data_IF_709464878107
#
_entry.id   IF_709464878107
#
_cell.length_a   1.000
_cell.length_b   1.000
_cell.length_c   1.000
_cell.angle_alpha   90.00
_cell.angle_beta   90.00
_cell.angle_gamma   90.00
#
_symmetry.space_group_name_H-M   'P 1'
#
loop_
_entity.id
_entity.type
_entity.pdbx_description
1 polymer ?
#
# COMPACT_ATOMS: atom_id res chain seq x y z
N UNK A 1 8.10 50.74 59.52
CA UNK A 1 7.69 49.93 59.32
C UNK A 1 7.34 49.09 57.76
N UNK A 2 8.40 48.97 56.91
CA UNK A 2 8.42 48.52 55.61
C UNK A 2 8.00 46.62 55.16
N UNK A 3 6.89 46.61 54.93
CA UNK A 3 6.77 45.22 54.47
C UNK A 3 7.04 44.65 52.76
N UNK A 4 7.65 43.56 52.83
CA UNK A 4 8.60 43.39 52.19
C UNK A 4 7.85 41.67 51.26
N UNK A 5 7.21 42.58 50.32
CA UNK A 5 6.21 40.65 49.21
C UNK A 5 7.71 40.53 48.58
N UNK A 6 7.39 38.80 48.44
CA UNK A 6 8.22 38.00 47.92
C UNK A 6 7.48 37.58 46.94
N UNK A 7 7.45 38.19 45.74
CA UNK A 7 7.02 37.30 44.48
C UNK A 7 7.92 35.98 43.92
N UNK A 8 7.47 35.13 44.45
CA UNK A 8 7.61 33.68 43.93
C UNK A 8 6.70 33.16 42.70
N UNK A 9 8.14 33.65 41.56
CA UNK A 9 7.80 32.48 40.29
C UNK A 9 8.26 31.09 40.28
N UNK A 10 7.08 30.58 40.08
CA UNK A 10 7.13 29.21 39.95
C UNK A 10 7.18 28.70 38.31
N UNK A 11 8.20 28.27 37.63
CA UNK A 11 8.15 27.67 36.61
C UNK A 11 8.17 26.01 36.47
N UNK A 12 7.02 26.09 35.78
CA UNK A 12 6.62 24.76 35.71
C UNK A 12 6.87 23.93 34.51
N UNK A 13 8.16 23.47 33.92
CA UNK A 13 8.51 23.07 33.09
C UNK A 13 8.01 21.63 33.21
N UNK A 14 6.74 21.58 32.81
CA UNK A 14 6.23 20.11 32.12
C UNK A 14 6.52 19.71 30.88
N UNK A 15 7.87 19.36 30.97
CA UNK A 15 7.73 18.20 29.91
C UNK A 15 6.72 17.34 29.38
N UNK A 16 6.56 17.46 28.13
CA UNK A 16 4.97 16.81 27.75
C UNK A 16 5.24 15.45 28.13
N UNK A 17 4.59 14.27 28.63
CA UNK A 17 4.49 12.84 28.85
C UNK A 17 3.82 12.11 27.75
N UNK A 18 4.96 11.50 26.78
CA UNK A 18 4.82 10.88 25.97
C UNK A 18 3.65 9.88 25.48
N UNK A 19 2.91 9.72 25.00
CA UNK A 19 1.55 9.70 24.76
C UNK A 19 1.42 8.19 24.59
N UNK A 20 1.60 6.58 26.03
CA UNK A 20 1.12 5.74 25.61
C UNK A 20 0.67 5.18 24.40
N UNK A 21 1.37 4.41 23.21
CA UNK A 21 0.70 3.83 22.60
C UNK A 21 -0.19 3.12 22.88
N UNK A 22 -1.70 2.66 22.27
CA UNK A 22 -2.73 1.67 22.68
C UNK A 22 -1.91 0.05 22.11
N UNK A 23 -2.58 -0.52 22.50
CA UNK A 23 -2.75 -1.80 21.85
C UNK A 23 -2.63 -2.01 20.81
N UNK A 24 -4.30 -1.61 20.42
CA UNK A 24 -4.25 -1.39 18.80
C UNK A 24 -3.20 -0.81 17.39
N UNK A 25 -2.41 0.36 18.38
CA UNK A 25 -1.66 1.11 17.76
C UNK A 25 -0.10 -0.05 17.49
N UNK A 26 0.02 0.01 18.30
CA UNK A 26 1.32 -1.94 18.20
C UNK A 26 1.02 -2.89 17.80
N UNK A 27 -0.08 -3.34 17.62
CA UNK A 27 -0.49 -4.34 16.67
C UNK A 27 -0.61 -3.56 15.28
N UNK A 28 -0.51 -2.69 14.69
CA UNK A 28 -1.00 -1.94 13.66
C UNK A 28 0.73 -1.60 12.84
N UNK A 29 1.34 -1.11 13.88
CA UNK A 29 2.73 -0.49 13.30
C UNK A 29 3.50 -2.13 13.89
N UNK A 30 3.35 -3.33 13.98
CA UNK A 30 4.08 -4.67 13.98
C UNK A 30 3.47 -5.41 12.55
N UNK A 31 2.20 -5.09 12.53
CA UNK A 31 2.05 -5.39 10.99
C UNK A 31 2.17 -4.94 9.77
N UNK A 32 2.36 -3.74 9.89
CA UNK A 32 2.83 -2.92 8.76
C UNK A 32 4.52 -2.93 8.68
N UNK A 33 5.59 -2.78 9.74
CA UNK A 33 7.08 -3.67 9.59
C UNK A 33 6.97 -5.14 9.04
N UNK A 34 5.90 -5.95 9.64
CA UNK A 34 5.99 -7.31 8.79
C UNK A 34 5.68 -7.63 7.48
N UNK A 35 4.38 -6.43 6.64
CA UNK A 35 4.53 -6.12 5.70
C UNK A 35 5.68 -6.09 4.49
N UNK A 36 6.27 -4.71 5.53
CA UNK A 36 7.75 -4.08 5.11
C UNK A 36 8.60 -4.84 4.36
N UNK A 37 8.83 -5.98 5.62
CA UNK A 37 10.04 -7.17 5.60
C UNK A 37 10.18 -7.79 4.65
N UNK A 38 8.58 -8.36 4.27
CA UNK A 38 8.20 -9.22 3.15
C UNK A 38 8.49 -9.06 2.32
N UNK A 39 7.90 -7.30 1.64
CA UNK A 39 8.30 -6.85 0.66
C UNK A 39 10.13 -7.02 0.12
N UNK A 40 10.56 -6.61 1.11
CA UNK A 40 11.80 -6.24 1.24
C UNK A 40 12.95 -7.94 0.37
N UNK A 41 12.24 -8.86 1.65
CA UNK A 41 12.43 -10.27 1.64
C UNK A 41 12.26 -10.94 -0.20
N UNK A 42 10.67 -10.69 -0.58
CA UNK A 42 10.31 -10.99 -2.09
C UNK A 42 11.35 -10.15 -2.87
N UNK A 43 11.63 -9.29 -2.71
CA UNK A 43 12.23 -8.37 -3.55
C UNK A 43 13.71 -8.58 -3.80
N UNK A 44 14.66 -9.38 -2.82
CA UNK A 44 15.56 -9.67 -2.73
C UNK A 44 15.72 -11.69 -3.08
N UNK A 45 14.76 -12.21 -2.17
CA UNK A 45 15.30 -13.91 -2.23
C UNK A 45 14.19 -14.22 -3.13
N UNK A 46 13.08 -13.71 -3.80
CA UNK A 46 12.10 -14.64 -4.21
C UNK A 46 11.07 -14.78 -2.97
N UNK A 47 10.06 -16.04 -3.75
CA UNK A 47 9.13 -15.82 -2.98
C UNK A 47 9.24 -17.10 -2.18
N UNK A 48 10.17 -17.99 -2.73
CA UNK A 48 10.96 -19.20 -2.33
C UNK A 48 12.01 -18.61 -0.68
N UNK A 49 12.45 -17.70 -1.07
CA UNK A 49 12.85 -17.01 0.19
C UNK A 49 12.34 -16.22 0.99
N UNK A 50 11.25 -15.68 0.60
CA UNK A 50 10.33 -14.99 1.86
C UNK A 50 9.71 -15.85 2.74
N UNK A 51 10.54 -16.13 3.35
CA UNK A 51 9.62 -17.29 4.52
C UNK A 51 9.24 -16.69 5.74
N UNK A 52 8.53 -17.50 6.56
CA UNK A 52 7.98 -16.62 7.28
C UNK A 52 8.90 -16.52 8.60
N UNK A 53 9.67 -17.51 8.56
CA UNK A 53 10.85 -17.51 9.60
C UNK A 53 11.76 -16.15 9.23
N UNK A 54 12.23 -16.29 8.03
CA UNK A 54 13.20 -15.20 7.57
C UNK A 54 12.46 -13.90 7.71
N UNK A 55 11.46 -13.56 7.86
CA UNK A 55 10.28 -12.59 7.60
C UNK A 55 10.46 -11.94 9.04
N UNK A 56 10.25 -13.06 10.22
CA UNK A 56 10.16 -13.14 12.09
C UNK A 56 11.30 -12.23 12.22
N UNK A 57 13.24 -13.11 11.75
CA UNK A 57 13.93 -12.84 11.71
C UNK A 57 14.52 -10.80 11.40
N UNK A 58 13.80 -10.58 10.31
CA UNK A 58 13.96 -9.22 9.77
C UNK A 58 13.77 -8.33 10.95
N UNK A 59 12.31 -8.39 11.32
CA UNK A 59 11.59 -7.73 12.02
C UNK A 59 11.66 -7.83 13.83
N UNK A 60 12.24 -8.55 14.22
CA UNK A 60 12.26 -9.18 15.48
C UNK A 60 11.21 -9.08 16.15
N UNK A 61 10.30 -9.84 15.70
CA UNK A 61 8.87 -10.58 16.58
C UNK A 61 9.07 -11.64 17.18
N UNK A 62 8.09 -12.42 17.65
CA UNK A 62 8.12 -13.17 18.24
C UNK A 62 6.78 -14.86 16.92
N UNK A 63 7.33 -15.94 17.12
CA UNK A 63 6.39 -16.51 16.19
C UNK A 63 4.94 -16.00 16.29
N UNK A 64 4.85 -16.02 17.24
CA UNK A 64 3.48 -16.04 17.80
C UNK A 64 2.43 -15.15 17.79
N UNK A 65 3.10 -14.10 17.77
CA UNK A 65 3.08 -12.51 17.13
C UNK A 65 2.72 -12.75 16.02
N UNK A 66 3.83 -13.46 15.18
CA UNK A 66 3.54 -13.03 13.56
C UNK A 66 2.23 -13.98 13.16
N UNK A 67 2.32 -14.90 13.91
CA UNK A 67 0.97 -16.09 13.42
C UNK A 67 -0.47 -15.51 14.17
N UNK A 68 -0.23 -14.71 15.08
CA UNK A 68 -1.58 -13.78 15.19
C UNK A 68 -2.06 -12.77 14.10
N UNK A 69 -1.05 -11.94 13.61
CA UNK A 69 -1.43 -11.17 13.09
C UNK A 69 -1.66 -11.93 11.25
N UNK A 70 -0.98 -13.18 10.84
CA UNK A 70 -1.22 -13.71 9.56
C UNK A 70 -1.06 -15.19 10.02
N UNK A 71 -2.06 -15.71 10.24
CA UNK A 71 -2.03 -17.17 10.10
C UNK A 71 -1.09 -18.39 9.32
N UNK A 72 -1.03 -18.24 8.24
CA UNK A 72 -0.35 -18.89 7.18
C UNK A 72 0.37 -17.42 6.38
N UNK A 73 1.74 -17.85 5.66
CA UNK A 73 2.17 -18.02 4.63
C UNK A 73 1.20 -17.11 4.01
N UNK A 74 -0.01 -17.60 2.98
CA UNK A 74 -0.44 -17.25 2.09
C UNK A 74 -1.36 -15.60 2.61
N UNK A 75 -1.86 -15.98 3.96
CA UNK A 75 -2.43 -14.71 4.12
C UNK A 75 -1.16 -13.74 4.37
N UNK A 76 -0.26 -13.92 4.49
CA UNK A 76 0.57 -12.90 4.65
C UNK A 76 0.80 -12.15 3.51
N UNK A 77 1.13 -13.39 2.21
CA UNK A 77 1.48 -12.89 1.14
C UNK A 77 0.16 -11.80 0.67
N UNK A 78 -1.12 -12.71 0.78
CA UNK A 78 -1.76 -11.70 0.31
C UNK A 78 -2.45 -10.38 0.96
N UNK A 79 -2.09 -10.29 2.17
CA UNK A 79 -1.75 -8.98 2.75
C UNK A 79 -1.04 -7.75 2.35
N UNK A 80 0.71 -8.58 2.02
CA UNK A 80 1.40 -7.66 1.29
C UNK A 80 0.74 -7.68 -0.61
N UNK A 81 0.39 -8.25 -1.21
CA UNK A 81 -0.27 -8.14 -2.25
C UNK A 81 -1.39 -6.97 -2.29
N UNK A 82 -2.02 -7.16 -1.12
CA UNK A 82 -3.33 -6.14 -0.83
C UNK A 82 -2.29 -4.32 -0.65
N UNK A 83 -1.45 -4.85 -0.02
CA UNK A 83 -0.84 -2.86 0.19
C UNK A 83 0.08 -2.44 -1.37
N UNK A 84 0.38 -3.60 -1.70
CA UNK A 84 1.27 -3.44 -3.33
C UNK A 84 0.15 -2.77 -4.25
N UNK A 85 -1.26 -3.17 -4.50
CA UNK A 85 -1.83 -2.89 -5.11
C UNK A 85 -2.73 -1.97 -4.91
N UNK A 86 -3.19 -1.69 -3.96
CA UNK A 86 -3.82 -0.79 -3.58
C UNK A 86 -3.23 0.54 -3.39
N UNK A 87 -1.71 0.59 -3.17
CA UNK A 87 -1.04 2.06 -3.29
C UNK A 87 -0.80 2.19 -4.83
N UNK A 88 -0.52 1.08 -6.04
CA UNK A 88 -0.75 1.21 -7.14
C UNK A 88 -2.22 1.61 -7.89
N UNK A 89 -3.35 1.75 -6.86
CA UNK A 89 -4.56 1.51 -7.63
C UNK A 89 -4.59 3.35 -6.92
N UNK A 90 -4.50 3.67 -6.04
CA UNK A 90 -4.04 4.95 -5.15
C UNK A 90 -3.94 6.17 -6.67
N UNK A 91 -2.28 5.80 -6.84
CA UNK A 91 -1.92 6.39 -8.04
C UNK A 91 -2.61 6.10 -9.56
N UNK A 92 -3.20 4.94 -9.77
CA UNK A 92 -4.02 5.27 -10.69
C UNK A 92 -5.03 5.89 -10.67
N UNK A 93 -5.72 6.11 -9.20
CA UNK A 93 -6.74 7.26 -9.33
C UNK A 93 -6.90 8.48 -8.98
N UNK A 94 -5.65 9.11 -8.78
CA UNK A 94 -4.55 10.24 -9.09
C UNK A 94 -4.51 10.76 -10.08
N UNK A 95 -4.08 10.09 -10.97
CA UNK A 95 -3.74 9.99 -12.42
C UNK A 95 -5.03 10.60 -13.63
N UNK A 96 -5.90 9.75 -12.93
CA UNK A 96 -7.33 9.36 -13.72
C UNK A 96 -7.82 10.94 -13.19
N UNK A 97 -8.27 11.17 -11.97
CA UNK A 97 -8.75 13.12 -11.51
C UNK A 97 -8.00 14.04 -12.05
N UNK A 98 -6.65 13.72 -12.12
CA UNK A 98 -5.76 15.07 -12.28
C UNK A 98 -5.96 15.69 -13.56
N UNK A 99 -6.33 15.19 -14.76
CA UNK A 99 -6.16 15.43 -16.65
C UNK A 99 -7.36 15.70 -16.64
N UNK A 100 -7.81 16.88 -17.71
CA UNK A 100 -8.89 17.24 -17.72
C UNK A 100 -9.24 16.53 -19.70
N UNK A 101 -8.15 17.08 -20.49
CA UNK A 101 -8.55 16.19 -21.67
C UNK A 101 -8.87 14.86 -21.29
N UNK A 102 -9.35 13.63 -21.97
CA UNK A 102 -9.28 12.29 -21.80
C UNK A 102 -7.79 11.38 -22.25
N UNK A 103 -7.12 12.41 -23.46
CA UNK A 103 -5.98 11.77 -24.12
C UNK A 103 -4.56 11.97 -22.79
N UNK A 104 -4.95 13.25 -22.23
CA UNK A 104 -4.17 13.43 -21.18
C UNK A 104 -4.04 12.48 -19.72
N UNK A 105 -5.03 12.11 -19.46
CA UNK A 105 -5.58 11.33 -18.69
C UNK A 105 -4.86 10.11 -19.01
N UNK A 106 -5.29 9.39 -20.00
CA UNK A 106 -4.57 7.93 -20.70
C UNK A 106 -2.83 8.34 -20.42
N UNK A 107 -2.24 9.00 -20.85
CA UNK A 107 -0.80 9.59 -20.58
C UNK A 107 -0.43 9.38 -19.58
N UNK A 108 -1.22 10.13 -18.24
CA UNK A 108 -0.72 9.78 -17.05
C UNK A 108 -0.90 8.53 -16.38
N UNK A 109 -1.87 7.90 -16.79
CA UNK A 109 -2.04 6.42 -16.76
C UNK A 109 -0.90 5.88 -17.38
N UNK A 110 -0.51 5.97 -18.27
CA UNK A 110 0.73 5.17 -19.13
C UNK A 110 2.03 5.74 -18.24
N UNK A 111 2.11 7.10 -17.54
CA UNK A 111 3.46 6.88 -17.06
C UNK A 111 3.22 6.78 -15.52
N UNK A 112 2.53 6.43 -15.30
CA UNK A 112 2.12 5.60 -13.78
C UNK A 112 2.46 4.39 -13.40
N UNK A 113 1.79 3.61 -14.95
CA UNK A 113 2.53 2.28 -15.15
C UNK A 113 3.49 2.14 -15.72
N UNK A 114 4.50 3.08 -16.46
CA UNK A 114 5.86 2.18 -16.81
C UNK A 114 6.55 2.82 -15.56
N UNK A 115 6.28 3.93 -14.78
CA UNK A 115 7.05 4.49 -13.40
C UNK A 115 6.88 3.28 -12.43
N UNK A 116 6.03 2.15 -12.89
CA UNK A 116 6.22 1.46 -11.33
C UNK A 116 7.56 0.17 -12.01
N UNK A 117 7.20 -0.31 -13.21
CA UNK A 117 7.74 -1.61 -14.33
C UNK A 117 9.87 -1.26 -13.74
N UNK A 118 10.16 -2.11 -13.13
CA UNK A 118 11.70 -2.52 -12.78
C UNK A 118 11.46 -2.17 -11.27
N UNK A 119 10.72 -1.44 -10.66
CA UNK A 119 10.83 -1.29 -9.34
C UNK A 119 10.81 -2.57 -8.11
N UNK A 120 11.29 -2.22 -6.80
CA UNK A 120 11.45 -3.40 -6.05
C UNK A 120 9.84 -4.18 -5.73
N UNK A 121 8.77 -3.03 -5.46
CA UNK A 121 7.32 -3.26 -5.09
C UNK A 121 6.93 -4.00 -6.00
N UNK A 122 7.32 -3.93 -7.61
CA UNK A 122 6.96 -4.41 -9.11
C UNK A 122 7.21 -6.14 -8.62
N UNK A 123 8.34 -5.99 -8.49
CA UNK A 123 9.24 -7.07 -8.37
C UNK A 123 8.79 -8.23 -7.47
N UNK A 124 8.29 -7.71 -6.19
CA UNK A 124 8.02 -8.02 -5.15
C UNK A 124 6.10 -8.61 -5.42
N UNK A 125 5.17 -7.85 -6.22
CA UNK A 125 4.44 -8.08 -6.94
C UNK A 125 4.14 -9.59 -7.53
N UNK A 126 5.17 -9.23 -8.59
CA UNK A 126 5.45 -10.51 -9.39
C UNK A 126 5.52 -11.98 -8.95
N UNK A 127 6.44 -11.86 -7.93
CA UNK A 127 7.00 -12.98 -7.49
C UNK A 127 5.62 -13.61 -6.15
N UNK A 128 4.47 -12.79 -6.11
CA UNK A 128 3.95 -13.89 -5.29
C UNK A 128 2.71 -13.89 -6.34
N UNK A 129 2.91 -13.18 -7.59
CA UNK A 129 1.41 -13.43 -8.39
C UNK A 129 2.03 -15.19 -9.72
N UNK A 130 3.44 -14.82 -9.84
CA UNK A 130 4.04 -16.04 -10.32
C UNK A 130 3.73 -17.44 -8.75
N UNK A 131 3.61 -17.32 -7.68
CA UNK A 131 4.23 -18.16 -6.71
C UNK A 131 1.87 -19.10 -6.78
N UNK A 132 1.35 -18.34 -7.00
CA UNK A 132 0.23 -18.29 -6.88
C UNK A 132 -0.44 -19.65 -7.81
N UNK A 133 0.41 -19.73 -9.09
CA UNK A 133 0.28 -20.43 -10.35
C UNK A 133 0.55 -22.07 -9.65
N UNK A 134 0.69 -22.31 -8.36
CA UNK A 134 1.55 -23.64 -7.95
C UNK A 134 1.15 -23.88 -6.32
N UNK A 135 0.69 -22.75 -6.13
CA UNK A 135 0.35 -22.14 -4.49
C UNK A 135 -1.43 -22.17 -4.42
N UNK A 136 -2.62 -23.03 -4.31
CA UNK A 136 -4.07 -22.96 -4.35
C UNK A 136 -4.39 -22.00 -3.48
N UNK A 137 -3.66 -22.12 -1.40
CA UNK A 137 -4.06 -21.45 -1.06
C UNK A 137 -3.49 -19.89 -0.99
N UNK A 138 -2.83 -19.60 -1.35
CA UNK A 138 -2.29 -18.16 -2.08
C UNK A 138 -2.81 -17.58 -2.87
N UNK A 139 -3.42 -18.51 -4.32
CA UNK A 139 -3.61 -18.12 -5.24
C UNK A 139 -5.70 -17.20 -4.48
N UNK A 140 -6.21 -18.63 -3.81
CA UNK A 140 -7.81 -17.89 -2.86
C UNK A 140 -7.08 -17.15 -2.47
N UNK A 141 -6.21 -16.96 -1.01
CA UNK A 141 -6.09 -16.17 -0.17
C UNK A 141 -6.13 -14.37 -1.22
N UNK A 142 -4.96 -14.55 -2.18
CA UNK A 142 -4.63 -13.12 -3.14
C UNK A 142 -5.80 -12.79 -3.98
N UNK A 143 -6.72 -13.85 -4.53
CA UNK A 143 -7.94 -13.55 -5.37
C UNK A 143 -9.03 -12.63 -5.09
N UNK A 144 -9.75 -13.43 -3.51
CA UNK A 144 -10.14 -12.82 -2.54
C UNK A 144 -10.14 -11.10 -2.04
N UNK A 145 -8.52 -10.89 -2.09
CA UNK A 145 -8.27 -9.30 -1.67
C UNK A 145 -8.74 -8.79 -3.37
N UNK A 146 -8.05 -9.26 -4.25
CA UNK A 146 -7.82 -8.65 -5.47
C UNK A 146 -8.93 -8.04 -6.11
N UNK A 147 -10.03 -8.37 -5.90
CA UNK A 147 -11.43 -8.83 -6.39
C UNK A 147 -11.68 -6.95 -6.33
N UNK A 148 -11.90 -6.46 -5.25
CA UNK A 148 -12.32 -5.39 -5.16
C UNK A 148 -11.28 -3.94 -6.21
N UNK A 149 -10.05 -4.39 -6.02
CA UNK A 149 -9.23 -3.62 -6.67
C UNK A 149 -9.76 -3.78 -8.53
N UNK A 150 -9.73 -5.04 -9.09
CA UNK A 150 -9.93 -5.20 -10.27
C UNK A 150 -11.08 -4.76 -10.81
N UNK A 151 -12.12 -4.58 -9.97
CA UNK A 151 -13.52 -3.77 -10.26
C UNK A 151 -13.68 -2.95 -10.29
N UNK A 152 -12.67 -2.07 -9.01
CA UNK A 152 -12.59 -0.48 -9.29
C UNK A 152 -11.64 -0.04 -10.63
N UNK A 153 -10.29 -0.82 -10.62
CA UNK A 153 -9.56 -0.48 -12.18
C UNK A 153 -10.08 -0.69 -13.26
N UNK A 154 -10.92 -1.64 -13.74
CA UNK A 154 -11.66 -1.85 -14.67
C UNK A 154 -12.75 -0.98 -15.23
N UNK A 155 -13.64 -0.10 -13.37
CA UNK A 155 -14.31 1.02 -13.74
C UNK A 155 -13.95 2.70 -14.02
N UNK A 156 -12.33 2.47 -13.41
CA UNK A 156 -11.05 3.48 -13.86
C UNK A 156 -10.86 3.58 -15.24
N UNK A 157 -10.92 2.55 -16.19
CA UNK A 157 -10.79 2.09 -17.38
C UNK A 157 -11.61 2.37 -18.22
N UNK A 158 -12.63 1.93 -17.94
CA UNK A 158 -13.90 2.66 -18.79
C UNK A 158 -14.40 3.62 -18.61
N UNK A 159 -14.01 4.60 -17.63
CA UNK A 159 -14.38 6.04 -17.63
C UNK A 159 -13.24 6.71 -18.63
N UNK A 160 -12.33 6.12 -18.62
CA UNK A 160 -11.23 6.84 -19.21
C UNK A 160 -11.28 6.49 -20.37
N UNK A 161 -11.62 5.57 -21.57
CA UNK A 161 -11.88 5.14 -22.64
C UNK A 161 -13.58 5.68 -22.93
N UNK A 162 -14.44 5.84 -21.70
CA UNK A 162 -15.53 6.90 -22.52
C UNK A 162 -15.33 8.14 -22.64
N UNK A 163 -14.52 9.00 -22.20
CA UNK A 163 -13.85 9.77 -22.06
C UNK A 163 -13.05 10.23 -23.72
N UNK A 164 -12.81 9.39 -23.92
CA UNK A 164 -11.57 9.13 -25.07
C UNK A 164 -12.53 8.89 -26.10
N UNK A 165 -13.85 8.39 -26.41
CA UNK A 165 -14.69 8.03 -27.29
C UNK A 165 -15.57 9.74 -27.69
N UNK A 166 -15.90 9.70 -26.77
CA UNK A 166 -16.51 11.48 -26.41
C UNK A 166 -15.36 12.38 -27.63
N UNK A 167 -14.52 12.32 -26.67
CA UNK A 167 -13.37 13.78 -27.76
C UNK A 167 -13.00 13.53 -28.86
N UNK A 168 -12.51 12.47 -29.49
CA UNK A 168 -12.75 11.57 -30.77
C UNK A 168 -14.23 12.45 -31.14
N UNK A 169 -14.98 12.24 -30.77
CA UNK A 169 -16.80 12.22 -31.82
C UNK A 169 -16.53 14.00 -31.80
N UNK A 170 -16.46 14.54 -30.53
CA UNK A 170 -16.24 16.03 -30.53
C UNK A 170 -15.46 16.70 -31.90
N UNK A 171 -14.37 15.91 -31.69
CA UNK A 171 -13.27 16.64 -32.71
C UNK A 171 -13.84 16.51 -34.21
N UNK A 172 -14.52 15.38 -34.60
CA UNK A 172 -14.89 15.04 -36.02
C UNK A 172 -16.25 15.99 -35.99
N UNK A 173 -16.89 15.74 -35.07
CA UNK A 173 -17.94 17.25 -35.22
C UNK A 173 -17.63 18.51 -35.66
N UNK A 174 -16.33 19.00 -35.06
CA UNK A 174 -15.53 20.45 -35.55
C UNK A 174 -14.83 20.71 -36.97
N UNK A 175 -14.97 19.44 -37.57
CA UNK A 175 -14.28 19.39 -38.78
C UNK A 175 -15.37 19.06 -39.89
N UNK A 176 -16.32 19.27 -39.73
CA UNK A 176 -17.63 18.98 -41.19
C UNK A 176 -18.02 20.54 -40.86
#
# INVERSE_FOLDING_TARGET
MKKTVKTGTATASGTPRARRQTQAERSHATRERVIAAAISLLHKEGYSGATTLAIRREVDVSMGALQHQFPTKAELMAAVQERLTGDRFAQFERASRSATPPLERIDRMLDVAGALIGTPLFAASMEIQLARRADKELDEAVARILKPFDDGFRALMDDAVAGFDRAIALKITQLQ
#
